data_IF_589520060799
#
_entry.id   IF_589520060799
#
_cell.length_a   1.000
_cell.length_b   1.000
_cell.length_c   1.000
_cell.angle_alpha   90.00
_cell.angle_beta   90.00
_cell.angle_gamma   90.00
#
_symmetry.space_group_name_H-M   'P 1'
#
loop_
_entity.id
_entity.type
_entity.pdbx_description
1 polymer ?
#
# COMPACT_ATOMS: atom_id res chain seq x y z
N UNK A 1 20.84 -24.86 -3.21
CA UNK A 1 21.89 -23.77 -3.23
C UNK A 1 21.60 -22.38 -3.21
N UNK A 2 20.50 -21.76 -4.11
CA UNK A 2 19.93 -20.80 -3.84
C UNK A 2 19.55 -19.97 -2.31
N UNK A 3 18.47 -21.03 -1.98
CA UNK A 3 17.96 -20.57 -0.55
C UNK A 3 18.67 -20.18 0.56
N UNK A 4 19.76 -20.46 0.72
CA UNK A 4 20.81 -20.28 1.21
C UNK A 4 21.62 -18.92 1.23
N UNK A 5 22.03 -18.88 0.54
CA UNK A 5 22.67 -17.82 -0.21
C UNK A 5 22.04 -16.46 0.58
N UNK A 6 20.21 -16.43 -0.07
CA UNK A 6 19.37 -15.47 0.26
C UNK A 6 19.36 -15.26 1.70
N UNK A 7 19.53 -16.23 2.94
CA UNK A 7 19.53 -16.24 3.95
C UNK A 7 20.83 -15.76 4.70
N UNK A 8 22.18 -16.51 3.92
CA UNK A 8 22.87 -14.89 4.56
C UNK A 8 23.59 -14.12 4.02
N UNK A 9 22.67 -13.42 3.13
CA UNK A 9 22.38 -11.88 3.32
C UNK A 9 21.52 -11.19 3.57
N UNK A 10 20.62 -12.03 4.36
CA UNK A 10 19.36 -11.50 5.54
C UNK A 10 20.26 -11.48 6.47
N UNK A 11 21.53 -12.26 6.91
CA UNK A 11 22.38 -11.74 7.97
C UNK A 11 23.76 -11.11 7.97
N UNK A 12 23.83 -10.29 6.62
CA UNK A 12 24.65 -9.20 6.64
C UNK A 12 24.73 -8.43 7.70
N UNK A 13 25.57 -7.49 8.44
CA UNK A 13 25.54 -6.72 9.37
C UNK A 13 25.37 -5.44 8.60
N UNK A 14 25.24 -5.55 7.47
CA UNK A 14 25.36 -4.45 6.73
C UNK A 14 23.65 -3.82 6.21
N UNK A 15 22.86 -5.29 5.90
CA UNK A 15 21.53 -5.38 5.91
C UNK A 15 21.12 -5.14 7.44
N UNK A 16 20.96 -5.79 7.77
CA UNK A 16 20.86 -5.70 9.36
C UNK A 16 20.47 -4.37 9.61
N UNK A 17 21.80 -3.40 9.21
CA UNK A 17 21.61 -1.96 10.54
C UNK A 17 20.78 -1.12 9.19
N UNK A 18 20.75 -1.35 7.84
CA UNK A 18 19.85 -1.19 6.97
C UNK A 18 18.47 -0.94 7.33
N UNK A 19 17.99 -2.16 7.86
CA UNK A 19 16.63 -3.03 8.14
C UNK A 19 16.53 -1.75 9.16
N UNK A 20 17.59 -2.30 10.43
CA UNK A 20 16.92 -1.42 11.59
C UNK A 20 17.18 0.62 11.59
N UNK A 21 17.95 0.68 10.65
CA UNK A 21 17.92 2.15 10.16
C UNK A 21 16.53 2.70 9.59
N UNK A 22 15.85 1.33 8.54
CA UNK A 22 14.55 1.05 8.33
C UNK A 22 13.32 1.19 8.87
N UNK A 23 13.56 0.69 9.78
CA UNK A 23 12.66 0.60 11.09
C UNK A 23 12.86 1.52 11.92
N UNK A 24 13.81 2.10 12.13
CA UNK A 24 13.86 3.86 13.08
C UNK A 24 12.83 4.84 12.73
N UNK A 25 13.44 4.71 10.93
CA UNK A 25 12.24 5.79 10.18
C UNK A 25 11.18 5.69 10.11
N UNK A 26 10.93 4.48 10.19
CA UNK A 26 9.09 3.76 9.74
C UNK A 26 8.58 4.44 11.40
N UNK A 27 9.13 3.94 12.20
CA UNK A 27 8.80 4.18 13.84
C UNK A 27 8.46 5.53 14.10
N UNK A 28 8.88 6.46 13.42
CA UNK A 28 8.94 7.91 13.99
C UNK A 28 7.92 8.33 13.48
N UNK A 29 7.32 7.73 12.03
CA UNK A 29 5.72 8.16 11.81
C UNK A 29 4.77 8.12 12.86
N UNK A 30 4.36 6.83 13.30
CA UNK A 30 3.41 7.02 14.94
C UNK A 30 4.07 7.92 16.00
N UNK A 31 5.28 8.13 16.20
CA UNK A 31 5.29 9.13 17.32
C UNK A 31 4.68 10.50 16.33
N UNK A 32 5.16 10.82 15.27
CA UNK A 32 4.94 11.40 15.09
C UNK A 32 3.02 12.21 15.13
N UNK A 33 2.48 10.97 14.90
CA UNK A 33 0.90 11.26 14.58
C UNK A 33 0.39 11.23 16.36
N UNK A 34 0.99 10.47 17.07
CA UNK A 34 0.80 10.86 17.73
C UNK A 34 0.97 11.75 18.61
N UNK A 35 2.21 12.68 18.44
CA UNK A 35 2.44 14.06 18.84
C UNK A 35 1.23 14.98 17.77
N UNK A 36 0.74 14.88 16.90
CA UNK A 36 -0.22 15.69 16.44
C UNK A 36 -1.67 15.58 16.46
N UNK A 37 -1.87 13.90 17.10
CA UNK A 37 -3.27 13.67 17.95
C UNK A 37 -3.64 14.61 19.04
N UNK A 38 -2.39 14.12 20.10
CA UNK A 38 -2.06 15.05 21.19
C UNK A 38 -2.30 16.94 21.03
N UNK A 39 -1.63 17.39 20.11
CA UNK A 39 -1.73 18.59 19.72
C UNK A 39 -2.70 19.51 19.50
N UNK A 40 -3.35 18.86 18.31
CA UNK A 40 -4.74 19.09 17.68
C UNK A 40 -5.68 18.95 19.13
N UNK A 41 -5.47 17.90 19.60
CA UNK A 41 -6.42 17.51 20.98
C UNK A 41 -6.78 18.84 21.45
N UNK A 42 -5.16 19.48 22.27
CA UNK A 42 -5.36 20.53 22.65
C UNK A 42 -5.79 22.36 22.14
N UNK A 43 -5.52 21.65 20.48
CA UNK A 43 -6.10 23.09 19.84
C UNK A 43 -7.89 23.29 20.09
N UNK A 44 -8.04 22.21 19.47
CA UNK A 44 -9.86 22.38 19.04
C UNK A 44 -10.36 20.77 20.11
N UNK A 45 -10.06 20.17 21.21
CA UNK A 45 -10.50 19.44 21.37
C UNK A 45 -10.13 17.63 21.36
N UNK A 46 -9.90 17.15 22.40
CA UNK A 46 -9.91 15.39 22.23
C UNK A 46 -10.75 14.50 21.23
N UNK A 47 -11.59 14.79 22.05
CA UNK A 47 -13.17 14.34 21.91
C UNK A 47 -13.35 14.74 20.03
N UNK A 48 -13.46 16.06 19.85
CA UNK A 48 -13.58 16.19 18.41
C UNK A 48 -12.37 15.95 17.43
N UNK A 49 -11.07 16.20 18.14
CA UNK A 49 -9.60 15.06 17.78
C UNK A 49 -10.22 13.89 16.69
N UNK A 50 -10.58 13.18 17.52
CA UNK A 50 -10.49 11.48 17.89
C UNK A 50 -11.70 11.31 16.82
N UNK A 51 -12.80 12.21 17.02
CA UNK A 51 -13.69 12.05 15.78
C UNK A 51 -13.85 12.35 14.46
N UNK A 52 -13.01 13.34 14.08
CA UNK A 52 -12.31 13.51 12.81
C UNK A 52 -11.58 12.49 12.03
N UNK A 53 -10.30 12.06 12.95
CA UNK A 53 -9.86 10.64 12.98
C UNK A 53 -10.56 9.43 12.31
N UNK A 54 -11.27 9.35 13.56
CA UNK A 54 -12.55 8.01 13.11
C UNK A 54 -13.18 8.36 11.90
N UNK A 55 -13.55 9.60 11.30
CA UNK A 55 -14.38 10.03 10.41
C UNK A 55 -13.38 9.38 9.32
N UNK A 56 -12.04 10.13 9.32
CA UNK A 56 -11.59 9.77 8.19
C UNK A 56 -11.72 8.49 7.92
N UNK A 57 -10.85 7.45 8.38
CA UNK A 57 -11.35 6.13 8.70
C UNK A 57 -12.23 5.57 8.54
N UNK A 58 -13.59 6.14 8.59
CA UNK A 58 -14.44 5.21 8.11
C UNK A 58 -15.22 6.03 6.59
N UNK A 59 -14.42 7.06 6.51
CA UNK A 59 -14.91 7.73 5.14
C UNK A 59 -13.64 6.42 4.04
N UNK A 60 -12.61 6.32 4.26
CA UNK A 60 -11.33 5.14 3.67
C UNK A 60 -12.09 4.40 3.58
N UNK A 61 -12.85 3.67 4.78
CA UNK A 61 -13.47 2.17 4.74
C UNK A 61 -14.22 2.29 3.73
N UNK A 62 -15.23 3.18 3.40
CA UNK A 62 -16.37 2.88 2.52
C UNK A 62 -15.61 3.30 1.19
N UNK A 63 -14.58 3.77 0.70
CA UNK A 63 -14.18 3.88 -0.37
C UNK A 63 -13.62 2.96 -1.04
N UNK A 64 -13.12 1.78 0.10
CA UNK A 64 -12.49 0.96 -0.40
C UNK A 64 -13.78 0.04 -0.37
N UNK A 65 -14.50 -0.46 0.40
CA UNK A 65 -15.43 -1.03 0.33
C UNK A 65 -15.97 -1.27 -1.14
N UNK A 66 -16.24 0.43 -1.63
CA UNK A 66 -17.01 0.32 -3.15
C UNK A 66 -15.85 -0.18 -4.40
N UNK A 67 -14.74 0.04 -4.06
CA UNK A 67 -13.94 -0.04 -5.18
C UNK A 67 -13.56 -1.79 -5.22
N UNK A 68 -13.17 -2.44 -4.07
CA UNK A 68 -12.91 -4.00 -3.89
C UNK A 68 -14.45 -4.87 -4.52
N UNK A 69 -15.91 -4.09 -4.17
CA UNK A 69 -17.09 -4.54 -4.60
C UNK A 69 -16.65 -4.65 -6.44
N UNK A 70 -16.79 -3.65 -6.96
CA UNK A 70 -16.10 -3.45 -8.28
C UNK A 70 -15.27 -4.14 -8.99
N UNK A 71 -14.34 -4.58 -8.04
CA UNK A 71 -12.95 -4.93 -8.76
C UNK A 71 -13.18 -6.21 -8.90
N UNK A 72 -13.73 -7.20 -7.65
CA UNK A 72 -13.97 -8.82 -7.56
C UNK A 72 -15.39 -8.87 -8.09
N UNK A 73 -16.66 -8.11 -8.77
CA UNK A 73 -17.25 -8.31 -10.06
C UNK A 73 -16.73 -8.31 -11.29
N UNK A 74 -15.84 -7.75 -11.92
CA UNK A 74 -14.88 -7.36 -12.39
C UNK A 74 -14.06 -8.79 -12.68
N UNK A 75 -13.46 -9.13 -11.74
CA UNK A 75 -12.75 -10.33 -11.62
C UNK A 75 -13.10 -11.47 -11.95
N UNK A 76 -14.70 -11.78 -11.20
CA UNK A 76 -15.40 -12.70 -11.65
C UNK A 76 -16.09 -13.05 -12.96
N UNK A 77 -16.34 -11.63 -13.37
CA UNK A 77 -16.59 -12.06 -15.22
C UNK A 77 -15.92 -11.84 -16.01
N UNK A 78 -14.33 -11.91 -16.18
CA UNK A 78 -12.93 -12.14 -16.88
C UNK A 78 -12.66 -13.14 -16.57
N UNK A 79 -12.93 -14.04 -15.68
CA UNK A 79 -12.62 -15.34 -15.26
C UNK A 79 -13.54 -16.11 -15.99
N UNK A 80 -15.08 -15.89 -15.66
CA UNK A 80 -15.85 -16.57 -16.16
C UNK A 80 -15.92 -15.99 -18.18
N UNK A 81 -14.89 -15.69 -18.04
CA UNK A 81 -14.43 -15.87 -19.93
C UNK A 81 -13.40 -16.57 -20.03
N UNK A 82 -13.02 -17.04 -19.31
CA UNK A 82 -11.71 -17.69 -19.71
C UNK A 82 -10.23 -16.38 -19.69
N UNK A 83 -10.32 -14.99 -19.46
CA UNK A 83 -9.48 -14.59 -19.29
C UNK A 83 -8.96 -14.10 -18.13
N UNK A 84 -7.48 -14.15 -18.39
CA UNK A 84 -6.81 -13.70 -17.12
C UNK A 84 -6.84 -11.86 -15.96
N UNK A 85 -7.59 -11.93 -15.52
CA UNK A 85 -7.86 -10.87 -14.35
C UNK A 85 -6.93 -10.02 -13.79
N UNK A 86 -5.25 -9.94 -14.08
CA UNK A 86 -4.23 -9.51 -13.52
C UNK A 86 -4.44 -7.98 -12.96
N UNK A 87 -5.12 -7.35 -13.69
CA UNK A 87 -5.68 -5.62 -13.74
C UNK A 87 -6.27 -5.91 -12.46
N UNK A 88 -7.03 -6.80 -11.91
CA UNK A 88 -8.05 -6.93 -10.91
C UNK A 88 -7.20 -7.56 -9.46
N UNK A 89 -6.55 -8.03 -9.66
CA UNK A 89 -5.83 -8.44 -8.71
C UNK A 89 -5.17 -7.23 -8.42
N UNK A 90 -4.01 -6.49 -9.24
CA UNK A 90 -3.37 -5.35 -8.28
C UNK A 90 -4.10 -4.14 -8.00
N UNK A 91 -5.75 -4.22 -8.65
CA UNK A 91 -6.28 -3.44 -7.95
C UNK A 91 -6.99 -3.44 -6.44
N UNK A 92 -7.19 -4.78 -6.28
CA UNK A 92 -7.73 -5.76 -5.43
C UNK A 92 -6.38 -5.41 -3.82
N UNK A 93 -5.41 -5.96 -4.28
CA UNK A 93 -4.48 -5.83 -3.10
C UNK A 93 -3.97 -4.20 -3.29
N UNK A 94 -3.81 -3.45 -3.95
CA UNK A 94 -3.61 -2.13 -3.78
C UNK A 94 -4.55 -1.66 -3.04
N UNK A 95 -5.97 -1.92 -3.23
CA UNK A 95 -7.13 -1.45 -2.56
C UNK A 95 -6.85 -1.59 -0.80
N UNK A 96 -7.08 -2.84 -0.93
CA UNK A 96 -6.42 -4.07 0.91
C UNK A 96 -5.09 -3.22 1.45
N UNK A 97 -4.39 -2.60 0.86
CA UNK A 97 -2.72 -2.12 1.42
C UNK A 97 -3.34 -0.64 1.63
N UNK A 98 -3.89 -0.04 1.20
CA UNK A 98 -4.51 1.23 1.47
C UNK A 98 -5.48 1.61 2.21
N UNK A 99 -6.37 0.69 2.82
CA UNK A 99 -7.65 0.56 3.40
C UNK A 99 -6.57 0.49 5.07
N UNK A 100 -5.80 -0.88 5.21
CA UNK A 100 -4.93 -1.24 6.09
C UNK A 100 -4.32 0.44 6.93
N UNK A 101 -3.86 1.01 5.89
CA UNK A 101 -3.05 2.31 6.17
C UNK A 101 -3.86 3.39 6.53
N UNK A 102 -5.29 3.47 5.95
CA UNK A 102 -6.27 4.23 6.35
C UNK A 102 -7.30 4.01 7.56
N UNK A 103 -7.17 2.73 8.13
CA UNK A 103 -7.58 1.98 9.48
C UNK A 103 -6.53 2.40 10.68
N UNK A 104 -5.61 2.51 10.54
CA UNK A 104 -4.76 3.74 11.20
C UNK A 104 -4.56 4.94 11.99
N UNK A 105 -5.34 5.18 12.52
CA UNK A 105 -6.17 6.91 13.13
C UNK A 105 -5.02 7.67 12.75
N UNK A 106 -4.14 8.23 11.49
CA UNK A 106 -3.28 9.03 11.93
C UNK A 106 -3.46 10.04 10.47
N UNK A 107 -3.30 11.07 11.17
CA UNK A 107 -3.55 12.42 10.28
C UNK A 107 -2.43 12.67 8.80
N UNK A 108 -1.13 12.26 9.21
CA UNK A 108 -0.31 12.01 8.07
C UNK A 108 -0.26 11.05 7.38
N UNK A 109 -0.61 9.38 7.46
CA UNK A 109 -1.08 8.47 7.07
C UNK A 109 -2.14 8.18 6.30
N UNK A 110 -3.59 9.25 6.81
CA UNK A 110 -4.45 9.35 6.56
C UNK A 110 -4.21 10.32 5.07
N UNK A 111 -3.88 11.34 5.43
CA UNK A 111 -3.56 12.45 3.97
C UNK A 111 -2.58 11.56 3.03
N UNK A 112 -1.99 10.90 3.19
CA UNK A 112 -1.16 9.92 2.32
C UNK A 112 -1.43 9.17 1.69
N UNK A 113 -2.83 8.40 2.53
CA UNK A 113 -4.02 7.56 2.04
C UNK A 113 -5.12 7.80 0.97
N UNK A 114 -5.08 8.89 1.40
CA UNK A 114 -6.09 9.78 0.61
C UNK A 114 -5.09 10.12 -0.69
N UNK A 115 -4.35 10.62 -0.98
CA UNK A 115 -2.98 10.88 -1.53
C UNK A 115 -2.74 9.82 -2.93
N UNK A 116 -2.89 8.76 -2.34
CA UNK A 116 -2.77 7.18 -3.03
C UNK A 116 -4.12 7.09 -3.55
N UNK A 117 -5.01 6.97 -3.22
CA UNK A 117 -6.44 7.45 -3.19
C UNK A 117 -6.85 8.00 -5.04
N UNK A 118 -6.32 8.71 -4.98
CA UNK A 118 -6.37 9.78 -6.52
C UNK A 118 -5.55 8.97 -7.68
N UNK A 119 -6.35 8.70 -8.29
CA UNK A 119 -5.75 7.67 -9.84
C UNK A 119 -4.36 8.55 -10.28
N UNK A 120 -4.47 9.72 -10.34
CA UNK A 120 -3.32 10.63 -11.13
C UNK A 120 -2.04 10.43 -10.14
N UNK A 121 -2.43 10.38 -8.68
CA UNK A 121 -0.94 10.04 -7.66
C UNK A 121 -1.10 8.30 -8.11
N UNK A 122 -1.71 7.34 -8.01
CA UNK A 122 -1.23 6.30 -8.04
C UNK A 122 -0.35 5.99 -9.29
N UNK A 123 -1.08 6.39 -10.38
CA UNK A 123 -0.30 6.17 -12.01
C UNK A 123 0.87 7.21 -11.96
N UNK A 124 1.45 8.21 -11.38
CA UNK A 124 2.52 8.92 -11.33
C UNK A 124 3.66 8.19 -10.14
N UNK A 125 3.11 7.41 -9.46
CA UNK A 125 4.05 7.04 -8.55
C UNK A 125 4.16 5.21 -9.16
N UNK A 126 3.54 4.86 -9.36
CA UNK A 126 3.65 3.21 -10.27
C UNK A 126 4.51 3.73 -11.70
N UNK A 127 4.21 4.58 -12.54
CA UNK A 127 5.99 4.59 -13.44
C UNK A 127 6.73 5.11 -12.81
N UNK A 128 7.13 6.09 -11.67
CA UNK A 128 8.13 6.40 -10.94
C UNK A 128 9.32 5.00 -10.44
N UNK A 129 8.18 4.37 -10.03
CA UNK A 129 8.98 3.12 -9.43
C UNK A 129 9.02 2.04 -10.83
N UNK A 130 8.48 1.80 -11.84
CA UNK A 130 8.75 0.99 -13.10
C UNK A 130 10.19 1.81 -13.21
N UNK A 131 10.06 3.05 -13.32
CA UNK A 131 11.01 3.29 -14.51
C UNK A 131 12.16 3.57 -13.39
N UNK A 132 12.38 2.78 -11.91
CA UNK A 132 13.54 2.43 -11.13
C UNK A 132 13.95 0.72 -11.08
N UNK A 133 12.97 0.40 -12.11
CA UNK A 133 13.01 -0.96 -12.08
C UNK A 133 12.76 -1.86 -13.49
N UNK A 134 13.63 -1.49 -14.29
CA UNK A 134 13.50 -1.28 -15.62
C UNK A 134 14.41 -2.73 -15.89
N UNK A 135 14.69 -3.90 -15.03
CA UNK A 135 14.86 -5.63 -15.92
C UNK A 135 14.04 -6.20 -15.87
N UNK A 136 13.29 -6.68 -15.21
CA UNK A 136 12.40 -7.68 -14.23
C UNK A 136 11.08 -7.59 -14.94
N UNK A 137 10.99 -6.64 -15.85
CA UNK A 137 9.06 -6.67 -16.40
C UNK A 137 9.13 -7.94 -17.50
N UNK A 138 10.64 -7.96 -18.43
CA UNK A 138 10.26 -8.37 -19.70
C UNK A 138 10.55 -9.43 -19.16
N UNK A 139 10.98 -10.41 -18.56
CA UNK A 139 11.81 -11.49 -18.46
C UNK A 139 10.17 -11.78 -17.32
N UNK A 140 9.20 -11.41 -16.85
CA UNK A 140 8.06 -11.49 -16.25
C UNK A 140 6.80 -11.54 -17.57
N UNK A 141 7.22 -11.29 -18.44
CA UNK A 141 6.20 -10.97 -19.63
C UNK A 141 6.55 -12.17 -20.67
N UNK A 142 7.87 -12.56 -20.79
CA UNK A 142 8.47 -13.61 -21.05
C UNK A 142 7.78 -15.24 -20.48
N UNK A 143 8.01 -14.85 -19.27
CA UNK A 143 7.62 -16.20 -18.47
C UNK A 143 5.94 -16.40 -18.69
N UNK A 144 5.72 -15.37 -18.95
CA UNK A 144 3.92 -15.62 -18.74
C UNK A 144 3.47 -15.80 -20.02
N UNK A 145 4.26 -15.72 -20.91
CA UNK A 145 4.14 -16.14 -22.28
C UNK A 145 4.29 -17.48 -22.74
N UNK A 146 5.30 -17.85 -21.95
CA UNK A 146 5.76 -19.83 -21.72
C UNK A 146 4.78 -20.66 -21.14
N UNK A 147 3.76 -19.98 -20.39
CA UNK A 147 3.06 -20.97 -19.72
C UNK A 147 1.20 -20.93 -20.52
N UNK A 148 1.38 -19.98 -21.78
CA UNK A 148 0.19 -20.02 -22.54
C UNK A 148 0.46 -20.68 -24.17
N UNK A 149 1.12 -21.36 -23.92
CA UNK A 149 1.52 -22.34 -25.38
C UNK A 149 1.87 -23.91 -24.84
#
# INVERSE_FOLDING_TARGET
MQSAKVMMRLLDRNFITKLLILGLLYSMVPLAEIFLLIYLGNLIGYYFTLALAAFAGLLGMLAALRELRKNLQSLRKKTRRGQLPTQEFINITGVLAASILLLTPGFITDTLGFLLFVPKVRNALGRWVLSKTRTDLKELYEYLKLEEG
#
